data_IF_333990006263
#
_entry.id   IF_333990006263
#
_cell.length_a   1.000
_cell.length_b   1.000
_cell.length_c   1.000
_cell.angle_alpha   90.00
_cell.angle_beta   90.00
_cell.angle_gamma   90.00
#
_symmetry.space_group_name_H-M   'P 1'
#
loop_
_entity.id
_entity.type
_entity.pdbx_description
1 polymer ?
#
# COMPACT_ATOMS: atom_id res chain seq x y z
N UNK A 1 -13.06 22.27 2.93
CA UNK A 1 -12.15 23.21 3.40
C UNK A 1 -10.54 22.56 2.41
N UNK A 2 -9.86 23.36 1.50
CA UNK A 2 -8.75 22.61 1.11
C UNK A 2 -7.66 22.60 2.02
N UNK A 3 -7.66 21.12 1.43
CA UNK A 3 -6.45 20.55 2.68
C UNK A 3 -4.87 20.77 2.19
N UNK A 4 -4.32 21.57 3.52
CA UNK A 4 -3.24 22.43 3.74
C UNK A 4 -2.64 21.11 2.98
N UNK A 5 -1.74 21.33 2.09
CA UNK A 5 -0.83 20.49 1.56
C UNK A 5 0.73 21.11 2.23
N UNK A 6 1.59 20.20 3.25
CA UNK A 6 2.65 20.37 4.07
C UNK A 6 3.74 19.89 3.17
N UNK A 7 4.67 20.29 2.76
CA UNK A 7 6.15 19.78 2.39
C UNK A 7 7.08 19.95 3.45
N UNK A 8 8.28 18.72 3.59
CA UNK A 8 8.81 18.42 4.69
C UNK A 8 9.36 17.58 4.50
N UNK A 9 10.91 16.82 5.05
CA UNK A 9 11.80 15.94 5.27
C UNK A 9 10.80 14.54 5.65
N UNK A 10 11.40 13.10 5.08
CA UNK A 10 10.45 12.19 5.81
C UNK A 10 10.25 12.18 7.35
N UNK A 11 11.58 12.94 8.01
CA UNK A 11 10.78 12.82 9.13
C UNK A 11 10.03 13.34 10.23
N UNK A 12 9.98 14.77 9.18
CA UNK A 12 9.12 15.88 9.37
C UNK A 12 7.49 15.36 9.12
N UNK A 13 7.43 14.61 7.75
CA UNK A 13 6.02 14.27 7.56
C UNK A 13 5.86 13.09 8.50
N UNK A 14 6.76 11.70 8.59
CA UNK A 14 5.85 11.24 9.39
C UNK A 14 5.73 11.47 10.94
N UNK A 15 5.88 12.66 11.71
CA UNK A 15 6.04 13.24 12.87
C UNK A 15 4.41 13.73 12.83
N UNK A 16 3.85 14.08 11.95
CA UNK A 16 2.74 15.00 11.91
C UNK A 16 1.61 13.76 11.52
N UNK A 17 1.93 12.98 10.63
CA UNK A 17 0.98 11.83 9.49
C UNK A 17 0.31 10.91 10.77
N UNK A 18 -1.11 11.14 10.21
CA UNK A 18 -1.28 9.58 11.57
C UNK A 18 -1.58 8.60 10.45
N UNK A 19 -1.20 8.66 9.22
CA UNK A 19 -1.22 7.75 8.22
C UNK A 19 0.10 7.17 7.61
N UNK A 20 0.70 6.40 7.54
CA UNK A 20 2.57 6.42 6.88
C UNK A 20 2.72 5.92 5.61
N UNK A 21 2.12 5.95 4.29
CA UNK A 21 2.44 5.20 3.06
C UNK A 21 3.87 4.91 3.09
N UNK A 22 4.03 3.50 3.32
CA UNK A 22 5.65 3.19 2.91
C UNK A 22 5.71 3.01 1.25
N UNK A 23 6.09 3.70 0.33
CA UNK A 23 6.28 4.68 -0.92
C UNK A 23 8.07 4.18 -1.18
N UNK A 24 8.55 3.51 -0.82
CA UNK A 24 10.39 3.21 -0.82
C UNK A 24 10.76 2.19 -1.39
N UNK A 25 12.05 1.75 -2.03
CA UNK A 25 12.15 0.42 -1.88
C UNK A 25 12.44 -0.53 -0.81
N UNK A 26 11.56 -1.60 -0.75
CA UNK A 26 11.88 -2.89 -0.02
C UNK A 26 12.94 -2.54 1.28
N UNK A 27 14.21 -2.90 0.46
CA UNK A 27 15.25 -2.21 1.37
C UNK A 27 15.73 -1.50 1.90
N UNK A 28 14.91 -0.51 1.31
CA UNK A 28 15.01 1.07 2.35
C UNK A 28 13.90 1.16 3.46
N UNK A 29 13.20 0.24 3.61
CA UNK A 29 11.92 0.02 4.72
C UNK A 29 12.82 -0.31 6.06
N UNK A 30 13.80 -0.37 6.41
CA UNK A 30 14.22 -1.30 7.45
C UNK A 30 15.24 0.17 7.76
N UNK A 31 15.75 1.20 6.96
CA UNK A 31 16.56 2.31 7.46
C UNK A 31 15.13 3.57 7.71
N UNK A 32 14.60 3.55 7.40
CA UNK A 32 12.73 3.99 7.48
C UNK A 32 12.42 4.08 9.22
N UNK A 33 12.50 2.65 9.29
CA UNK A 33 11.93 2.31 10.93
C UNK A 33 12.66 2.70 11.65
N UNK A 34 14.25 2.17 11.13
CA UNK A 34 15.09 2.80 12.56
C UNK A 34 15.40 4.03 12.61
N UNK A 35 15.08 4.68 11.93
CA UNK A 35 15.32 6.76 11.80
C UNK A 35 14.43 6.74 12.64
N UNK A 36 12.97 6.00 12.59
CA UNK A 36 11.81 7.53 12.74
C UNK A 36 10.96 5.96 13.99
N UNK A 37 12.00 5.19 14.57
CA UNK A 37 10.70 4.34 15.55
C UNK A 37 9.54 4.75 16.29
N UNK A 38 9.96 6.11 17.23
CA UNK A 38 9.61 6.50 18.46
C UNK A 38 8.02 6.99 17.65
N UNK A 39 8.24 7.69 16.36
CA UNK A 39 7.60 8.82 15.41
C UNK A 39 6.23 7.79 14.51
N UNK A 40 6.80 6.29 14.94
CA UNK A 40 5.97 5.31 13.81
C UNK A 40 5.13 4.33 14.91
N UNK A 41 5.28 4.22 15.79
CA UNK A 41 4.38 3.40 16.90
C UNK A 41 2.91 4.16 17.50
N UNK A 42 2.61 3.37 17.10
CA UNK A 42 0.67 3.44 17.06
C UNK A 42 -0.08 4.24 15.73
N UNK A 43 0.81 4.44 15.25
CA UNK A 43 0.26 4.68 13.39
C UNK A 43 -0.28 4.00 12.75
N UNK A 44 -0.40 4.49 12.02
CA UNK A 44 -1.25 3.70 10.85
C UNK A 44 -0.17 3.45 9.61
N UNK A 45 0.24 2.27 9.00
CA UNK A 45 1.41 2.21 8.52
C UNK A 45 0.76 1.22 7.37
N UNK A 46 1.25 1.83 5.68
CA UNK A 46 0.51 0.83 4.65
C UNK A 46 1.60 0.78 4.09
N UNK A 47 2.02 -0.46 3.73
CA UNK A 47 3.52 -0.97 3.00
C UNK A 47 2.99 -1.30 1.32
N UNK A 48 3.43 -0.65 0.81
CA UNK A 48 3.17 -0.52 -0.55
C UNK A 48 4.28 -0.58 -1.71
N UNK A 49 5.49 -1.80 -0.90
CA UNK A 49 7.17 -1.62 -1.40
C UNK A 49 6.51 -3.49 -2.36
N UNK A 50 7.33 -3.36 -3.48
CA UNK A 50 7.61 -4.84 -3.99
C UNK A 50 9.07 -5.14 -4.61
N UNK A 51 9.44 -5.91 -3.03
CA UNK A 51 10.60 -6.20 -3.13
C UNK A 51 10.74 -7.56 -3.68
N UNK A 52 10.77 -7.75 -4.88
CA UNK A 52 11.21 -8.09 -6.14
C UNK A 52 12.39 -9.42 -5.72
N UNK A 53 13.76 -9.06 -5.20
CA UNK A 53 14.92 -9.65 -5.02
C UNK A 53 15.14 -10.02 -3.32
N UNK A 54 14.07 -9.40 -2.85
CA UNK A 54 14.10 -9.81 -1.46
C UNK A 54 13.74 -11.77 -1.05
N UNK A 55 13.95 -12.07 0.21
CA UNK A 55 13.18 -13.43 0.52
C UNK A 55 12.03 -13.08 0.91
N UNK A 56 11.35 -11.84 1.48
CA UNK A 56 9.94 -11.16 1.18
C UNK A 56 9.59 -10.55 0.67
N UNK A 57 8.62 -10.47 -0.56
CA UNK A 57 8.20 -9.56 -1.25
C UNK A 57 7.85 -7.52 -0.50
N UNK A 58 7.27 -7.87 0.46
CA UNK A 58 6.77 -6.92 1.70
C UNK A 58 7.37 -7.20 3.25
N UNK A 59 7.07 -5.98 4.03
CA UNK A 59 7.99 -5.66 4.57
C UNK A 59 7.23 -6.08 5.86
N UNK A 60 5.70 -6.75 6.32
CA UNK A 60 4.83 -6.73 7.04
C UNK A 60 5.05 -7.38 8.36
N UNK A 61 5.75 -8.51 8.44
CA UNK A 61 6.79 -9.19 9.73
C UNK A 61 7.74 -8.37 10.10
N UNK A 62 8.91 -7.78 9.66
CA UNK A 62 9.40 -6.85 9.95
C UNK A 62 9.06 -5.90 10.98
N UNK A 63 8.05 -4.85 9.78
CA UNK A 63 7.33 -3.66 10.71
C UNK A 63 6.17 -3.81 11.64
N UNK A 64 5.37 -5.66 12.07
CA UNK A 64 5.09 -5.88 12.92
C UNK A 64 6.58 -6.65 14.29
N UNK A 65 7.43 -6.88 13.87
CA UNK A 65 8.51 -7.08 14.83
C UNK A 65 9.08 -5.60 15.16
N UNK A 66 9.26 -4.36 14.58
CA UNK A 66 9.41 -3.34 15.53
C UNK A 66 8.48 -2.14 15.60
N UNK A 67 7.42 -2.59 15.29
CA UNK A 67 6.82 -1.40 15.47
C UNK A 67 4.92 -2.61 16.04
N UNK A 68 5.09 -2.68 17.27
CA UNK A 68 3.57 -4.09 17.51
C UNK A 68 2.32 -3.18 17.68
N UNK A 69 2.83 -1.79 18.06
CA UNK A 69 1.74 -1.43 18.65
C UNK A 69 0.92 -0.81 17.47
N UNK A 70 1.75 -0.67 15.67
CA UNK A 70 1.06 -0.11 14.76
C UNK A 70 -0.16 -0.68 14.37
N UNK A 71 -1.13 -0.02 13.44
CA UNK A 71 -1.79 -0.71 12.41
C UNK A 71 -1.34 -0.89 11.60
N UNK A 72 -1.53 -2.33 10.73
CA UNK A 72 -0.21 -2.98 9.52
C UNK A 72 -1.21 -2.83 8.32
N UNK A 73 -1.09 -2.46 7.30
CA UNK A 73 -1.30 -2.56 6.05
C UNK A 73 -1.02 -3.21 4.69
N UNK A 74 -1.32 -3.50 4.16
CA UNK A 74 -1.03 -4.33 2.51
C UNK A 74 -1.92 -3.48 1.44
N UNK A 75 -1.04 -2.68 0.88
CA UNK A 75 -1.98 -1.78 0.09
C UNK A 75 -1.37 -1.14 -1.82
N UNK A 76 -1.67 -0.89 -2.81
CA UNK A 76 -1.11 -0.05 -3.60
C UNK A 76 0.24 -0.75 -4.26
N UNK A 77 0.25 -1.73 -3.61
CA UNK A 77 1.71 -2.86 -4.92
C UNK A 77 0.62 -3.30 -5.73
N UNK A 78 -0.16 -3.47 -6.08
CA UNK A 78 -0.58 -4.95 -6.97
C UNK A 78 -1.13 -3.98 -8.37
N UNK A 79 -1.03 -2.33 -8.62
CA UNK A 79 -1.37 -1.41 -9.60
C UNK A 79 0.49 -1.34 -10.15
N UNK A 80 0.81 -1.00 -11.46
CA UNK A 80 1.15 0.38 -11.82
C UNK A 80 1.17 1.56 -11.27
N UNK A 81 2.15 2.46 -10.93
CA UNK A 81 1.76 4.02 -10.72
C UNK A 81 0.97 4.92 -11.71
N UNK A 82 1.46 4.48 -12.83
CA UNK A 82 0.43 4.96 -13.87
C UNK A 82 -1.01 4.78 -13.66
N UNK A 83 -1.43 3.52 -13.14
CA UNK A 83 -2.60 3.44 -13.05
C UNK A 83 -3.42 3.88 -11.48
N UNK A 84 -2.54 4.51 -10.76
CA UNK A 84 -2.94 5.45 -9.45
C UNK A 84 -2.89 6.74 -9.66
N UNK A 85 -2.11 6.96 -10.41
CA UNK A 85 -2.49 8.64 -11.15
C UNK A 85 -3.72 8.38 -12.15
N UNK A 86 -3.78 7.75 -12.42
CA UNK A 86 -5.40 7.82 -13.24
C UNK A 86 -6.03 6.18 -13.14
N UNK A 87 -6.76 6.09 -12.46
CA UNK A 87 -7.56 4.88 -11.93
C UNK A 87 -8.77 4.63 -12.64
N UNK A 88 -8.93 5.00 -13.85
CA UNK A 88 -10.13 4.97 -14.51
C UNK A 88 -10.17 4.60 -16.15
N UNK A 89 -10.56 3.37 -16.15
CA UNK A 89 -10.40 2.63 -17.35
C UNK A 89 -11.88 2.80 -18.04
N UNK A 90 -11.89 3.92 -18.87
CA UNK A 90 -13.09 4.14 -19.79
C UNK A 90 -14.71 4.18 -19.14
N UNK A 91 -14.50 4.71 -17.95
CA UNK A 91 -15.55 5.17 -16.97
C UNK A 91 -15.53 4.23 -15.90
N UNK A 92 -14.57 3.23 -16.02
CA UNK A 92 -14.11 1.52 -14.95
C UNK A 92 -13.64 1.89 -13.80
N UNK A 93 -13.89 2.26 -12.43
CA UNK A 93 -12.62 2.40 -11.71
C UNK A 93 -12.54 1.21 -11.20
N UNK A 94 -10.88 0.83 -11.56
CA UNK A 94 -9.86 -0.11 -10.66
C UNK A 94 -10.38 -0.24 -9.46
N UNK A 95 -10.15 -1.66 -8.73
CA UNK A 95 -10.33 -1.88 -8.20
C UNK A 95 -8.94 -2.33 -7.50
N UNK A 96 -8.86 -2.01 -5.60
CA UNK A 96 -7.35 -2.48 -4.80
C UNK A 96 -7.79 -3.18 -3.70
N UNK A 97 -7.44 -4.61 -4.38
CA UNK A 97 -7.01 -5.47 -2.93
C UNK A 97 -6.81 -5.56 -2.35
N UNK A 98 -6.48 -5.12 -1.10
CA UNK A 98 -5.71 -5.22 0.07
C UNK A 98 -6.07 -5.78 1.25
N UNK A 99 -5.44 -5.69 2.05
CA UNK A 99 -5.99 -7.01 3.60
C UNK A 99 -4.67 -5.41 4.65
N UNK A 100 -5.21 -5.73 6.17
CA UNK A 100 -4.61 -4.71 6.96
C UNK A 100 -5.33 -5.45 8.13
N UNK A 101 -5.22 -4.70 9.47
CA UNK A 101 -5.77 -4.48 10.84
C UNK A 101 -7.70 -3.63 10.48
N UNK A 102 -8.31 -4.10 11.52
CA UNK A 102 -9.75 -3.70 11.53
C UNK A 102 -9.70 -2.24 11.81
N UNK A 103 -8.83 -1.55 12.98
CA UNK A 103 -8.47 -0.15 13.41
C UNK A 103 -8.61 0.96 13.04
N UNK A 104 -8.05 0.82 11.75
CA UNK A 104 -7.53 1.51 11.06
C UNK A 104 -8.02 1.89 9.52
N UNK A 105 -9.41 0.69 9.28
CA UNK A 105 -9.64 0.36 7.50
C UNK A 105 -10.48 1.14 7.24
N UNK A 106 -11.41 1.73 7.96
CA UNK A 106 -11.97 2.96 7.12
C UNK A 106 -11.34 4.24 6.59
N UNK A 107 -10.10 4.91 7.55
CA UNK A 107 -9.28 5.54 6.82
C UNK A 107 -8.59 5.27 5.65
N UNK A 108 -7.90 3.66 5.72
CA UNK A 108 -7.30 3.10 4.64
C UNK A 108 -8.43 3.37 3.02
N UNK A 109 -9.41 2.81 3.51
CA UNK A 109 -10.48 2.57 2.59
C UNK A 109 -10.65 3.97 1.91
N UNK A 110 -10.84 5.17 2.53
CA UNK A 110 -10.83 6.50 2.45
C UNK A 110 -9.38 7.00 1.63
N UNK A 111 -8.51 6.90 1.74
CA UNK A 111 -6.92 7.07 0.95
C UNK A 111 -7.13 6.32 -0.29
N UNK A 112 -7.98 5.08 -0.53
CA UNK A 112 -7.50 4.31 -1.29
C UNK A 112 -9.10 5.23 -2.58
N UNK A 113 -10.03 5.29 -1.93
CA UNK A 113 -11.16 5.86 -2.73
C UNK A 113 -10.96 7.62 -2.93
N UNK A 114 -10.04 8.15 -2.46
CA UNK A 114 -9.65 9.61 -2.84
C UNK A 114 -9.10 9.38 -4.11
N UNK A 115 -7.38 8.21 -3.97
CA UNK A 115 -6.99 8.26 -5.80
C UNK A 115 -8.33 7.85 -6.27
N UNK A 116 -9.52 7.53 -6.10
CA UNK A 116 -10.35 6.99 -7.51
C UNK A 116 -9.94 5.17 -7.73
N UNK A 117 -10.15 4.65 -6.33
CA UNK A 117 -9.79 3.05 -6.51
C UNK A 117 -11.41 2.48 -5.76
N UNK A 118 -11.27 1.24 -6.39
CA UNK A 118 -12.29 0.72 -5.44
C UNK A 118 -11.91 0.25 -3.93
N UNK A 119 -12.07 -0.21 -2.92
CA UNK A 119 -11.01 -0.95 -1.88
C UNK A 119 -11.95 -2.05 -1.95
N UNK A 120 -11.10 -2.99 -2.18
CA UNK A 120 -11.45 -4.64 -1.70
C UNK A 120 -10.73 -5.12 -0.80
N UNK A 121 -11.80 -5.13 0.65
CA UNK A 121 -10.80 -6.10 2.28
C UNK A 121 -10.90 -7.43 1.82
N UNK A 122 -9.76 -7.75 2.16
CA UNK A 122 -9.13 -9.39 1.90
C UNK A 122 -9.28 -9.82 3.63
N UNK A 123 -9.73 -8.92 4.64
CA UNK A 123 -9.28 -9.13 6.23
C UNK A 123 -8.05 -8.62 6.27
N UNK A 124 -7.59 -9.51 7.01
CA UNK A 124 -6.24 -9.45 8.33
C UNK A 124 -5.08 -9.20 7.66
N UNK A 125 -3.66 -8.90 8.41
CA UNK A 125 -2.44 -9.60 7.69
C UNK A 125 -2.22 -10.52 7.23
N UNK A 126 -2.85 -11.88 8.05
CA UNK A 126 -2.52 -12.82 7.97
C UNK A 126 -3.50 -13.34 6.11
N UNK A 127 -3.86 -12.49 5.38
CA UNK A 127 -4.60 -12.26 4.37
C UNK A 127 -3.22 -11.87 2.86
N UNK A 128 -2.12 -11.27 3.65
CA UNK A 128 -1.28 -10.99 2.49
C UNK A 128 -0.84 -11.73 1.64
N UNK A 129 -0.66 -13.02 1.70
CA UNK A 129 -0.10 -14.07 0.50
C UNK A 129 -1.78 -13.73 -0.86
N UNK A 130 -2.62 -13.58 -0.66
CA UNK A 130 -3.89 -12.90 -1.44
C UNK A 130 -3.79 -11.81 -2.36
N UNK A 131 -2.82 -10.57 -1.57
CA UNK A 131 -2.89 -9.52 -2.38
C UNK A 131 -1.41 -9.64 -2.91
N UNK A 132 -0.38 -10.18 -2.67
CA UNK A 132 0.87 -10.89 -3.44
C UNK A 132 0.76 -11.37 -4.34
N UNK A 133 -0.52 -12.62 -4.71
CA UNK A 133 -0.93 -13.18 -5.82
C UNK A 133 -1.48 -12.34 -6.45
N UNK A 134 -2.51 -11.35 -6.13
CA UNK A 134 -2.94 -10.48 -7.17
C UNK A 134 -1.69 -9.77 -7.93
N UNK A 135 -0.55 -8.81 -7.04
CA UNK A 135 0.62 -8.73 -7.29
C UNK A 135 1.23 -9.40 -8.69
N UNK A 136 1.53 -10.68 -7.67
CA UNK A 136 1.93 -11.46 -9.53
C UNK A 136 1.15 -11.71 -10.32
N UNK A 137 -0.14 -11.68 -10.60
CA UNK A 137 -0.81 -11.92 -11.41
C UNK A 137 -0.93 -10.54 -12.36
N UNK A 138 -0.72 -9.45 -11.61
CA UNK A 138 -0.65 -8.03 -12.53
C UNK A 138 0.63 -7.96 -13.02
N UNK A 139 1.86 -8.35 -12.40
CA UNK A 139 3.31 -8.77 -13.07
C UNK A 139 3.02 -9.55 -13.88
N UNK A 140 2.40 -10.83 -14.24
CA UNK A 140 2.31 -11.95 -15.52
C UNK A 140 1.78 -11.28 -16.30
N UNK A 141 0.59 -10.66 -16.14
CA UNK A 141 -0.20 -10.38 -17.41
C UNK A 141 0.74 -9.17 -18.37
N UNK A 142 1.17 -7.81 -17.29
CA UNK A 142 1.74 -7.08 -17.65
C UNK A 142 3.02 -6.56 -18.22
N UNK A 143 3.78 -7.84 -18.05
CA UNK A 143 5.20 -7.50 -18.34
C UNK A 143 5.78 -8.93 -19.03
N UNK A 144 5.19 -10.24 -18.52
CA UNK A 144 5.65 -11.25 -19.24
C UNK A 144 4.48 -11.93 -20.50
N UNK A 145 3.17 -11.63 -20.24
CA UNK A 145 2.58 -11.30 -21.60
C UNK A 145 2.41 -10.26 -22.29
N UNK A 146 3.05 -9.40 -21.86
CA UNK A 146 3.30 -8.30 -22.61
C UNK A 146 2.02 -7.40 -22.72
N UNK A 147 0.76 -7.54 -22.16
CA UNK A 147 -0.29 -6.79 -22.00
C UNK A 147 -0.41 -5.00 -21.99
N UNK A 148 1.25 -5.11 -21.88
CA UNK A 148 1.20 -3.46 -20.82
C UNK A 148 0.89 -3.23 -19.92
N UNK A 149 1.18 -1.84 -18.91
CA UNK A 149 1.28 -1.53 -17.41
C UNK A 149 -0.78 -1.03 -16.97
N UNK A 150 -0.91 -0.56 -18.62
CA UNK A 150 -2.81 -0.17 -18.48
C UNK A 150 -3.27 -1.23 -18.36
N UNK A 151 -3.38 -1.89 -17.16
CA UNK A 151 -4.33 -3.31 -16.75
C UNK A 151 -4.72 -2.91 -15.12
N UNK A 152 -5.59 -3.86 -14.86
CA UNK A 152 -5.86 -3.69 -13.45
C UNK A 152 -7.39 -4.97 -13.24
N UNK A 153 -7.23 -4.86 -12.09
CA UNK A 153 -8.65 -6.18 -12.28
C UNK A 153 -10.25 -5.31 -11.39
N UNK A 154 -11.41 -5.98 -11.40
CA UNK A 154 -12.71 -5.80 -11.18
C UNK A 154 -13.26 -7.25 -10.82
N UNK A 155 -13.94 -6.58 -9.60
CA UNK A 155 -14.39 -7.65 -9.10
C UNK A 155 -15.77 -6.96 -9.56
N UNK A 156 -16.83 -7.87 -9.69
CA UNK A 156 -18.41 -8.20 -10.49
C UNK A 156 -18.98 -9.03 -9.51
N UNK A 157 -20.15 -7.93 -8.71
CA UNK A 157 -21.12 -8.61 -7.59
C UNK A 157 -22.16 -8.52 -8.15
#
# INVERSE_FOLDING_TARGET
MAGQVRVGHSAEAIGFADVAVFAVPGPSVATVVNENLDNLSGKTIIDATNNMRGESRHALGYLRDQLPTANLYRAFNSLGWENLANPDFEGTKADLFYCGDEDARSTVEQLISDIGLEPVYLGGTDRVDLVEGMTDMWFNLALKQRMGRRLAFKLLT
#
